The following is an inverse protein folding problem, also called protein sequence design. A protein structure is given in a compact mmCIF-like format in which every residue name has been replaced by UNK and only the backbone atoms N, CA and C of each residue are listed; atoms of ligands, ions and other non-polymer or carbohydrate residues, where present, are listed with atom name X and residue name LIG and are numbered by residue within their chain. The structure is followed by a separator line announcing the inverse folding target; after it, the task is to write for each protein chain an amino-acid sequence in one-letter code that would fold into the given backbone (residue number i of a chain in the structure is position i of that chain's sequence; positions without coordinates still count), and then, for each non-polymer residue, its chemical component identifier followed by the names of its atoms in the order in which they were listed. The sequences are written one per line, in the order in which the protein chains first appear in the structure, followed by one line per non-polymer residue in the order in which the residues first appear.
data_IF_213464977789
#
_entry.id   IF_213464977789
#
_cell.length_a   1.000
_cell.length_b   1.000
_cell.length_c   1.000
_cell.angle_alpha   90.00
_cell.angle_beta   90.00
_cell.angle_gamma   90.00
#
_symmetry.space_group_name_H-M   'P 1'
#
loop_
_entity.id
_entity.type
_entity.pdbx_description
1 polymer ?
#
# COMPACT_ATOMS: atom_id res chain seq x y z
N UNK A 1 0.22 -0.53 9.84
CA UNK A 1 1.38 0.22 9.61
C UNK A 1 1.90 0.85 8.87
N UNK A 2 3.18 1.63 8.64
CA UNK A 2 3.55 2.64 7.65
C UNK A 2 3.91 1.96 6.61
N UNK A 3 3.33 2.25 5.08
CA UNK A 3 2.64 1.40 3.78
C UNK A 3 4.61 1.01 3.40
N UNK A 4 4.82 -0.14 3.02
CA UNK A 4 6.11 -0.37 2.52
C UNK A 4 6.23 -0.99 0.81
N UNK A 5 7.19 -0.27 0.09
CA UNK A 5 7.53 -0.89 -1.18
C UNK A 5 7.97 -2.92 -0.59
N UNK A 6 6.90 -3.59 -1.28
CA UNK A 6 7.96 -5.08 -1.72
C UNK A 6 8.21 -5.33 -2.91
N UNK A 7 9.42 -5.68 -2.60
CA UNK A 7 10.47 -5.74 -3.46
C UNK A 7 10.62 -6.91 -4.54
N UNK A 8 9.67 -8.01 -4.02
CA UNK A 8 9.31 -9.75 -4.56
C UNK A 8 8.22 -8.86 -5.91
N UNK A 9 6.90 -8.02 -5.30
CA UNK A 9 6.21 -7.95 -5.88
C UNK A 9 5.87 -6.55 -6.79
N UNK A 10 7.21 -5.88 -6.43
CA UNK A 10 6.99 -4.21 -6.71
C UNK A 10 5.91 -3.27 -6.58
N UNK A 11 5.12 -4.28 -5.76
CA UNK A 11 3.94 -3.28 -5.03
C UNK A 11 3.63 -2.95 -3.67
N UNK A 12 3.36 -1.77 -3.06
CA UNK A 12 3.16 -1.16 -1.90
C UNK A 12 2.23 -2.46 -1.03
N UNK A 13 3.20 -2.51 0.31
CA UNK A 13 2.28 -3.22 1.10
C UNK A 13 2.08 -2.97 2.53
N UNK A 14 0.70 -3.12 2.63
CA UNK A 14 0.64 -2.52 4.38
C UNK A 14 -0.28 -3.45 5.24
N UNK A 15 -0.31 -3.38 6.32
CA UNK A 15 -1.23 -3.82 7.38
C UNK A 15 -2.83 -3.45 7.30
N UNK A 16 -3.74 -3.54 6.76
CA UNK A 16 -4.83 -2.89 7.50
C UNK A 16 -5.27 -3.03 8.71
N UNK A 17 -6.62 -2.27 9.08
CA UNK A 17 -7.16 -2.22 10.35
C UNK A 17 -7.52 -3.50 11.39
N UNK A 18 -7.81 -4.31 10.61
CA UNK A 18 -8.12 -6.03 10.93
C UNK A 18 -6.71 -6.81 10.93
N UNK A 19 -5.36 -6.57 10.69
CA UNK A 19 -4.51 -7.07 10.74
C UNK A 19 -3.90 -7.85 9.81
N UNK A 20 -4.87 -7.31 8.35
CA UNK A 20 -4.44 -8.58 7.25
C UNK A 20 -3.29 -8.01 6.27
N UNK A 21 -2.60 -8.55 6.02
CA UNK A 21 -1.48 -7.93 4.99
C UNK A 21 -2.07 -8.38 3.82
N UNK A 22 -2.17 -6.69 3.02
CA UNK A 22 -2.39 -6.03 1.61
C UNK A 22 -1.50 -5.32 0.81
N UNK A 23 -1.56 -5.49 -0.36
CA UNK A 23 -0.96 -4.68 -1.12
C UNK A 23 -1.76 -4.56 -2.46
N UNK A 24 -0.94 -3.06 -2.83
CA UNK A 24 -1.52 -2.57 -3.91
C UNK A 24 -0.76 -2.15 -4.90
N UNK A 25 -1.18 -2.80 -6.00
CA UNK A 25 -0.19 -1.97 -7.22
C UNK A 25 0.01 -0.67 -7.87
N UNK A 26 0.89 0.00 -7.23
CA UNK A 26 1.36 1.62 -7.25
C UNK A 26 1.13 2.50 -8.74
N UNK A 27 1.08 1.66 -9.60
CA UNK A 27 0.99 1.86 -10.98
C UNK A 27 -0.94 2.07 -11.04
N UNK A 28 -1.56 1.48 -10.54
CA UNK A 28 -2.55 1.64 -10.43
C UNK A 28 -3.38 2.72 -9.59
N UNK A 29 -2.45 3.64 -8.41
CA UNK A 29 -3.32 4.67 -7.59
C UNK A 29 -2.91 5.99 -8.08
N UNK A 30 -3.78 6.49 -9.10
CA UNK A 30 -4.17 7.66 -10.14
C UNK A 30 -3.67 8.91 -9.21
N UNK A 31 -4.08 8.78 -7.71
CA UNK A 31 -3.53 9.81 -6.54
C UNK A 31 -4.21 9.47 -5.40
N UNK A 32 -2.84 9.96 -3.99
CA UNK A 32 -2.74 9.53 -3.21
C UNK A 32 -3.14 10.76 -2.85
N UNK A 33 -4.99 11.03 -2.41
CA UNK A 33 -5.01 12.56 -1.85
C UNK A 33 -4.61 12.55 -0.22
N UNK A 34 -3.54 13.55 0.28
CA UNK A 34 -3.51 13.38 2.32
C UNK A 34 -4.66 14.04 2.06
N UNK A 35 -5.57 13.87 2.82
CA UNK A 35 -6.33 14.56 3.69
C UNK A 35 -5.57 14.93 4.80
N UNK A 36 -5.45 16.63 5.18
CA UNK A 36 -5.15 17.33 6.48
C UNK A 36 -5.81 17.46 7.29
#
# INVERSE_FOLDING_TARGET
GKPQLDKETGMTSYTDQEGNQREINSNDVAQLIKAD
#
